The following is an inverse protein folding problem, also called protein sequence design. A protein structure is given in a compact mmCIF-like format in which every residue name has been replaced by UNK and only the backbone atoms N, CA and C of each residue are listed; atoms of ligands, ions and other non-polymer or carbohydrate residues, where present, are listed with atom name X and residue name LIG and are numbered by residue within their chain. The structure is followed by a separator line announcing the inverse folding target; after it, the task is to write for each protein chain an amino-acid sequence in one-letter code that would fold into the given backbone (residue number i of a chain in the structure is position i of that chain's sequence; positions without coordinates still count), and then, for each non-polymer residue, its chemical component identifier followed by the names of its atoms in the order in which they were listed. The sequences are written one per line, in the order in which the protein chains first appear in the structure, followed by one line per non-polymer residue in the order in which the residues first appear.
data_IF_205688220888
#
_entry.id   IF_205688220888
#
_cell.length_a   1.000
_cell.length_b   1.000
_cell.length_c   1.000
_cell.angle_alpha   90.00
_cell.angle_beta   90.00
_cell.angle_gamma   90.00
#
_symmetry.space_group_name_H-M   'P 1'
#
loop_
_entity.id
_entity.type
_entity.pdbx_description
1 polymer ?
#
# COMPACT_ATOMS: atom_id res chain seq x y z
N UNK A 1 64.88 -14.86 -43.42
CA UNK A 1 63.91 -15.60 -43.04
C UNK A 1 63.50 -15.02 -41.67
N UNK A 2 61.79 -14.96 -40.81
CA UNK A 2 61.02 -14.51 -39.94
C UNK A 2 59.63 -13.98 -40.61
N UNK A 3 58.91 -15.08 -40.75
CA UNK A 3 57.22 -14.82 -40.77
C UNK A 3 56.89 -14.10 -39.23
N UNK A 4 56.29 -13.26 -39.45
CA UNK A 4 55.05 -12.63 -38.08
C UNK A 4 53.79 -12.44 -38.34
N UNK A 5 52.97 -13.47 -37.51
CA UNK A 5 52.08 -13.53 -37.82
C UNK A 5 50.58 -12.18 -37.47
N UNK A 6 49.93 -11.56 -38.66
CA UNK A 6 48.76 -10.41 -38.31
C UNK A 6 48.06 -11.24 -37.39
N UNK A 7 47.28 -10.13 -36.20
CA UNK A 7 46.49 -10.73 -35.29
C UNK A 7 45.33 -9.63 -35.94
N UNK A 8 44.32 -9.83 -35.82
CA UNK A 8 42.90 -9.02 -36.08
C UNK A 8 42.59 -8.99 -34.52
N UNK A 9 43.04 -7.69 -34.43
CA UNK A 9 42.09 -6.87 -33.16
C UNK A 9 40.17 -6.47 -33.34
N UNK A 10 39.79 -7.83 -32.74
CA UNK A 10 38.50 -8.03 -32.85
C UNK A 10 38.16 -6.69 -31.78
N UNK A 11 37.46 -5.66 -31.83
CA UNK A 11 36.74 -4.44 -31.36
C UNK A 11 35.30 -5.80 -30.88
N UNK A 12 35.64 -6.08 -29.37
CA UNK A 12 34.22 -6.35 -28.72
C UNK A 12 33.62 -4.96 -28.47
N UNK A 13 32.43 -4.51 -28.93
CA UNK A 13 31.23 -3.46 -28.78
C UNK A 13 30.50 -4.58 -27.33
N UNK A 14 31.01 -3.85 -26.59
CA UNK A 14 29.69 -4.06 -25.29
C UNK A 14 29.11 -3.37 -25.31
N UNK A 15 27.60 -4.16 -25.29
CA UNK A 15 26.65 -3.35 -25.75
C UNK A 15 26.18 -3.54 -24.23
N UNK A 16 26.44 -2.50 -23.50
CA UNK A 16 25.95 -2.77 -21.84
C UNK A 16 24.30 -2.69 -21.76
N UNK A 17 23.93 -3.70 -21.60
CA UNK A 17 22.88 -3.33 -21.22
C UNK A 17 22.59 -3.12 -19.74
N UNK A 18 22.11 -1.48 -19.82
CA UNK A 18 21.95 -0.39 -18.80
C UNK A 18 20.54 -1.22 -18.60
N UNK A 19 20.36 -1.76 -17.09
CA UNK A 19 19.32 -1.73 -16.06
C UNK A 19 18.47 -0.64 -16.01
N UNK A 20 17.81 -0.11 -16.51
CA UNK A 20 16.90 1.17 -15.94
C UNK A 20 17.15 0.47 -14.78
N UNK A 21 17.41 2.01 -13.81
CA UNK A 21 17.37 1.78 -12.60
C UNK A 21 15.88 1.92 -11.92
N UNK A 22 14.70 1.21 -11.17
CA UNK A 22 13.86 1.03 -11.10
C UNK A 22 13.33 2.61 -10.45
N UNK A 23 12.21 3.33 -11.38
CA UNK A 23 12.03 4.75 -11.10
C UNK A 23 11.38 4.80 -9.77
N UNK A 24 12.12 6.01 -8.53
CA UNK A 24 11.67 5.52 -7.33
C UNK A 24 10.11 6.24 -7.27
N UNK A 25 9.40 5.17 -6.44
CA UNK A 25 7.88 5.83 -5.94
C UNK A 25 7.92 7.62 -6.29
N UNK A 26 6.87 7.87 -6.71
CA UNK A 26 6.70 9.41 -7.01
C UNK A 26 6.19 10.00 -5.55
N UNK A 27 5.82 9.33 -4.40
CA UNK A 27 5.21 9.30 -2.76
C UNK A 27 6.55 9.64 -2.20
N UNK A 28 7.56 9.17 -2.37
CA UNK A 28 8.55 8.61 -1.75
C UNK A 28 9.35 10.39 -0.89
N UNK A 29 9.30 11.63 -2.25
CA UNK A 29 9.69 13.16 -1.43
C UNK A 29 8.35 13.25 -0.35
N UNK A 30 7.40 12.98 -0.36
CA UNK A 30 6.83 13.22 1.01
C UNK A 30 5.81 14.43 0.65
N UNK A 31 6.16 15.36 -0.57
CA UNK A 31 4.81 16.06 -0.75
C UNK A 31 4.01 15.52 -1.87
N UNK A 32 2.83 14.81 -0.84
CA UNK A 32 1.79 14.11 -1.50
C UNK A 32 1.19 15.93 -2.18
N UNK A 33 0.79 17.09 -1.78
CA UNK A 33 -0.06 17.79 -2.75
C UNK A 33 0.45 18.06 -3.84
N UNK A 34 2.06 18.52 -3.94
CA UNK A 34 2.60 18.53 -5.36
C UNK A 34 2.63 17.40 -6.07
N UNK A 35 2.38 16.15 -5.35
CA UNK A 35 2.54 14.61 -6.57
C UNK A 35 1.33 14.69 -6.68
N UNK A 36 0.27 15.03 -6.11
CA UNK A 36 -1.41 14.83 -6.66
C UNK A 36 -1.96 15.57 -7.66
N UNK A 37 -1.23 16.84 -7.83
CA UNK A 37 -1.31 17.86 -8.86
C UNK A 37 -0.84 17.61 -10.26
N UNK A 38 0.95 16.84 -10.32
CA UNK A 38 1.54 16.62 -10.78
C UNK A 38 0.88 15.41 -12.70
N UNK A 39 0.43 14.99 -10.98
CA UNK A 39 -0.25 13.15 -11.42
C UNK A 39 -1.58 13.81 -11.97
N UNK A 40 -2.47 14.51 -11.26
CA UNK A 40 -3.93 15.10 -12.05
C UNK A 40 -3.15 15.49 -13.66
N UNK A 41 -2.58 16.17 -13.78
CA UNK A 41 -1.93 17.04 -14.76
C UNK A 41 -1.50 15.78 -16.16
N UNK A 42 -1.03 15.01 -15.72
CA UNK A 42 -0.53 14.08 -16.43
C UNK A 42 -1.57 12.91 -16.72
N UNK A 43 -2.46 12.79 -16.03
CA UNK A 43 -3.70 11.56 -16.32
C UNK A 43 -3.60 10.65 -15.47
N UNK A 44 -2.39 10.25 -14.53
CA UNK A 44 -2.37 9.30 -13.51
C UNK A 44 -3.07 9.43 -12.15
N UNK A 45 -4.24 8.45 -13.00
CA UNK A 45 -5.43 8.84 -11.93
C UNK A 45 -4.98 7.81 -10.46
N UNK A 46 -3.86 6.87 -10.79
CA UNK A 46 -3.76 5.83 -9.60
C UNK A 46 -2.42 6.67 -8.44
N UNK A 47 -1.73 7.27 -9.20
CA UNK A 47 -0.53 8.00 -8.19
C UNK A 47 -1.33 9.50 -7.56
N UNK A 48 -2.36 10.04 -8.34
CA UNK A 48 -2.99 10.41 -7.92
C UNK A 48 -4.12 10.58 -6.87
N UNK A 49 -4.61 9.64 -6.64
CA UNK A 49 -5.21 8.61 -5.90
C UNK A 49 -4.61 8.08 -4.74
N UNK A 50 -3.49 7.70 -4.59
CA UNK A 50 -2.13 7.22 -3.46
C UNK A 50 -1.77 8.64 -2.66
N UNK A 51 -1.32 9.94 -3.48
CA UNK A 51 -0.97 10.99 -2.92
C UNK A 51 -1.93 11.91 -1.83
N UNK A 52 -3.25 11.68 -2.56
CA UNK A 52 -4.69 12.73 -1.58
C UNK A 52 -4.45 11.13 -0.63
N UNK A 53 -4.62 9.92 -0.77
CA UNK A 53 -4.83 9.35 0.57
C UNK A 53 -3.42 9.50 1.61
N UNK A 54 -2.37 9.90 1.23
CA UNK A 54 -1.22 10.26 2.25
C UNK A 54 -1.04 11.37 2.48
N UNK A 55 -2.21 12.12 1.73
CA UNK A 55 -2.53 13.47 2.53
C UNK A 55 -3.50 13.62 3.38
N UNK A 56 -3.93 12.46 3.62
CA UNK A 56 -5.35 12.67 4.51
C UNK A 56 -5.11 11.38 5.72
N UNK A 57 -3.94 10.70 5.68
CA UNK A 57 -3.30 9.51 6.23
C UNK A 57 -1.86 10.79 7.39
N UNK A 58 -1.47 11.24 6.24
CA UNK A 58 0.03 11.58 7.06
C UNK A 58 0.16 13.44 7.48
N UNK A 59 -0.51 13.88 6.93
CA UNK A 59 -0.31 14.98 6.61
C UNK A 59 -2.13 16.53 7.20
N UNK A 60 -2.58 15.75 7.91
CA UNK A 60 -3.83 16.41 8.49
C UNK A 60 -4.94 16.50 7.39
N UNK A 61 -4.75 15.77 6.00
CA UNK A 61 -5.56 15.92 5.11
C UNK A 61 -7.40 15.72 5.46
N UNK A 62 -8.14 16.76 5.39
CA UNK A 62 -9.27 16.25 5.74
C UNK A 62 -10.51 15.53 4.89
N UNK A 63 -11.23 15.83 4.97
CA UNK A 63 -12.18 15.26 4.05
C UNK A 63 -11.93 15.59 3.00
N UNK A 64 -11.68 16.39 2.23
CA UNK A 64 -11.69 17.10 0.91
C UNK A 64 -10.59 16.03 0.43
N UNK A 65 -9.58 16.03 0.99
CA UNK A 65 -8.26 15.39 0.03
C UNK A 65 -8.94 13.49 0.30
N UNK A 66 -9.58 13.10 0.97
CA UNK A 66 -10.16 11.68 1.22
C UNK A 66 -11.70 11.89 -0.20
N UNK A 67 -11.98 13.16 -0.55
CA UNK A 67 -12.91 12.93 -1.49
C UNK A 67 -11.83 12.87 -2.93
N UNK A 68 -11.21 13.94 -2.57
CA UNK A 68 -10.06 13.86 -3.91
C UNK A 68 -9.68 12.25 -4.61
N UNK A 69 -8.88 11.58 -3.10
CA UNK A 69 -8.72 10.24 -2.97
C UNK A 69 -9.41 9.16 -4.11
N UNK A 70 -10.53 9.16 -3.30
CA UNK A 70 -11.68 8.47 -3.87
C UNK A 70 -12.39 9.06 -5.59
N UNK A 71 -12.16 10.56 -6.01
CA UNK A 71 -12.22 10.66 -7.38
C UNK A 71 -11.11 10.17 -8.01
N UNK A 72 -9.99 10.28 -7.94
CA UNK A 72 -8.92 9.46 -8.86
C UNK A 72 -9.03 8.03 -8.87
N UNK A 73 -9.16 7.68 -7.77
CA UNK A 73 -9.35 6.00 -8.11
C UNK A 73 -10.69 5.77 -8.73
N UNK A 74 -12.12 6.36 -8.54
CA UNK A 74 -12.89 5.70 -9.54
C UNK A 74 -12.72 6.19 -10.77
N UNK A 75 -11.78 6.91 -11.42
CA UNK A 75 -11.24 7.55 -12.84
C UNK A 75 -10.27 6.13 -13.05
N UNK A 76 -9.34 5.80 -12.17
CA UNK A 76 -8.29 4.79 -12.36
C UNK A 76 -9.06 3.09 -12.99
N UNK A 77 -9.80 3.53 -11.75
CA UNK A 77 -10.67 2.23 -12.11
C UNK A 77 -11.88 1.83 -13.15
N UNK A 78 -12.25 3.40 -14.31
CA UNK A 78 -13.16 3.22 -14.82
C UNK A 78 -12.03 3.43 -16.14
N UNK A 79 -11.02 3.64 -16.46
CA UNK A 79 -10.25 3.87 -17.38
C UNK A 79 -9.37 2.19 -17.36
N UNK A 80 -9.23 1.48 -15.95
CA UNK A 80 -8.19 0.19 -15.91
C UNK A 80 -9.04 -0.57 -14.94
N UNK A 81 -9.98 -1.17 -15.41
CA UNK A 81 -11.18 -1.92 -14.51
C UNK A 81 -9.91 -3.64 -14.04
N UNK A 82 -8.82 -3.72 -14.88
CA UNK A 82 -8.62 -4.80 -14.99
C UNK A 82 -6.73 -4.80 -13.78
N UNK A 83 -6.53 -3.45 -13.89
CA UNK A 83 -5.31 -3.29 -13.18
C UNK A 83 -5.53 -3.23 -11.70
N UNK A 84 -4.83 -4.20 -11.11
CA UNK A 84 -4.61 -4.43 -9.54
C UNK A 84 -4.83 -3.32 -8.96
N UNK A 85 -3.72 -2.73 -9.35
CA UNK A 85 -3.02 -1.00 -8.51
C UNK A 85 -4.39 0.26 -8.47
N UNK A 86 -5.29 0.29 -9.40
CA UNK A 86 -6.35 0.59 -9.35
C UNK A 86 -7.19 0.21 -8.38
N UNK A 87 -7.61 -0.74 -8.85
CA UNK A 87 -8.49 -1.34 -7.87
C UNK A 87 -7.85 -1.25 -6.10
N UNK A 88 -6.89 -1.58 -5.85
CA UNK A 88 -6.29 -1.66 -4.80
C UNK A 88 -6.39 0.45 -4.18
N UNK A 89 -6.10 1.09 -4.95
CA UNK A 89 -6.37 2.60 -4.76
C UNK A 89 -7.62 2.76 -4.65
N UNK A 90 -8.49 2.25 -4.94
CA UNK A 90 -9.92 2.72 -4.78
C UNK A 90 -10.50 1.83 -3.62
N UNK A 91 -10.13 0.98 -2.88
CA UNK A 91 -10.30 -0.16 -2.04
C UNK A 91 -9.66 1.09 -0.59
N UNK A 92 -8.47 1.39 -0.68
CA UNK A 92 -7.89 2.31 -0.22
C UNK A 92 -8.58 3.93 0.22
N UNK A 93 -9.44 4.72 -0.79
CA UNK A 93 -9.71 5.68 -0.57
C UNK A 93 -11.01 5.21 0.26
N UNK A 94 -12.32 4.22 -0.53
CA UNK A 94 -13.06 4.35 0.29
C UNK A 94 -13.10 4.01 1.96
N UNK A 95 -11.95 2.92 1.87
CA UNK A 95 -11.63 2.34 3.53
C UNK A 95 -11.09 3.97 4.23
N UNK A 96 -10.72 4.96 3.30
CA UNK A 96 -10.20 6.37 4.36
C UNK A 96 -11.59 6.70 4.39
N UNK A 97 -12.60 7.06 3.99
CA UNK A 97 -13.82 7.82 3.52
C UNK A 97 -14.87 7.24 4.29
N UNK A 98 -14.68 6.17 4.62
CA UNK A 98 -16.14 5.06 5.64
C UNK A 98 -15.31 4.90 7.08
N UNK A 99 -13.86 5.51 7.35
CA UNK A 99 -13.45 6.07 8.34
C UNK A 99 -13.88 7.15 8.92
N UNK A 100 -13.76 8.05 8.57
CA UNK A 100 -14.26 9.77 8.21
C UNK A 100 -15.68 9.63 8.56
N UNK A 101 -16.71 8.64 7.83
CA UNK A 101 -18.09 8.59 7.81
C UNK A 101 -19.15 8.17 9.19
N UNK A 102 -17.93 7.94 10.16
CA UNK A 102 -18.01 6.88 11.51
C UNK A 102 -19.10 5.91 11.32
N UNK A 103 -20.52 5.75 12.23
CA UNK A 103 -21.14 4.59 12.33
C UNK A 103 -22.39 4.98 11.65
N UNK A 104 -22.72 5.39 10.18
CA UNK A 104 -23.66 5.84 9.62
C UNK A 104 -23.95 4.82 8.55
N UNK A 105 -25.13 4.26 8.02
CA UNK A 105 -25.44 3.77 6.82
C UNK A 105 -24.82 3.63 5.84
N UNK A 106 -24.15 4.87 4.97
CA UNK A 106 -23.39 5.40 4.38
C UNK A 106 -22.33 5.20 4.69
N UNK A 107 -21.46 4.96 5.45
CA UNK A 107 -20.29 4.97 6.01
C UNK A 107 -20.28 3.17 5.69
N UNK A 108 -21.20 2.40 6.67
CA UNK A 108 -21.24 1.24 6.18
C UNK A 108 -21.01 0.41 4.82
N UNK A 109 -22.07 1.05 3.95
CA UNK A 109 -21.78 0.71 2.91
C UNK A 109 -20.54 1.17 1.41
N UNK A 110 -19.95 2.25 2.16
CA UNK A 110 -18.90 3.01 2.13
C UNK A 110 -17.51 1.52 2.15
N UNK A 111 -17.83 1.00 3.25
CA UNK A 111 -17.09 -0.12 3.70
C UNK A 111 -17.26 -1.28 3.21
N UNK A 112 -18.26 -1.73 2.43
CA UNK A 112 -18.42 -3.04 1.79
C UNK A 112 -17.78 -2.42 0.31
N UNK A 113 -18.16 -1.47 0.18
CA UNK A 113 -17.05 -0.60 -1.52
C UNK A 113 -15.79 -0.88 -1.41
N UNK A 114 -15.40 -0.61 -0.34
CA UNK A 114 -13.89 -0.44 0.07
C UNK A 114 -13.18 -2.41 -0.34
N UNK A 115 -13.95 -3.41 0.66
CA UNK A 115 -13.84 -4.58 0.67
C UNK A 115 -13.85 -5.22 -0.72
N UNK A 116 -15.11 -5.04 -1.69
CA UNK A 116 -15.17 -5.62 -3.07
C UNK A 116 -14.50 -5.25 -4.26
N UNK A 117 -13.65 -3.70 -3.95
CA UNK A 117 -12.44 -3.29 -4.51
C UNK A 117 -11.36 -4.09 -3.66
N UNK A 118 -11.02 -4.39 -2.76
CA UNK A 118 -9.63 -4.90 -2.24
C UNK A 118 -9.94 -6.65 -2.66
N UNK A 119 -10.74 -6.81 -2.84
CA UNK A 119 -11.11 -8.58 -2.94
C UNK A 119 -10.86 -8.14 -4.74
N UNK A 120 -10.82 -7.38 -5.76
CA UNK A 120 -10.88 -7.44 -7.00
C UNK A 120 -9.46 -7.58 -7.11
N UNK A 121 -8.72 -6.14 -6.40
CA UNK A 121 -7.17 -6.45 -6.31
C UNK A 121 -6.64 -7.61 -5.85
N UNK A 122 -7.11 -8.10 -5.02
CA UNK A 122 -5.94 -9.81 -4.86
C UNK A 122 -6.70 -10.58 -5.72
N UNK A 123 -8.17 -10.55 -6.00
CA UNK A 123 -7.92 -11.65 -7.60
C UNK A 123 -7.49 -11.48 -8.80
N UNK A 124 -7.04 -10.12 -9.09
CA UNK A 124 -6.32 -9.60 -10.62
C UNK A 124 -4.27 -10.00 -10.07
N UNK A 125 -4.71 -9.63 -8.75
CA UNK A 125 -3.18 -10.37 -8.23
C UNK A 125 -2.92 -10.52 -6.58
N UNK A 126 -3.02 -12.40 -6.69
CA UNK A 126 -3.10 -13.37 -5.53
C UNK A 126 -1.95 -13.06 -4.91
N UNK A 127 -0.50 -13.21 -5.14
CA UNK A 127 0.88 -13.37 -4.39
C UNK A 127 1.01 -11.36 -4.39
N UNK A 128 0.32 -10.54 -4.74
CA UNK A 128 0.84 -9.65 -4.04
C UNK A 128 0.33 -9.03 -2.22
N UNK A 129 1.65 -9.72 -1.73
CA UNK A 129 1.79 -9.02 -0.13
C UNK A 129 1.06 -7.63 0.13
N UNK A 130 1.56 -6.39 -0.47
CA UNK A 130 0.81 -5.43 -0.22
C UNK A 130 -0.59 -5.55 -0.03
N UNK A 131 -1.21 -5.81 -0.83
CA UNK A 131 -2.58 -6.09 -1.26
C UNK A 131 -3.50 -7.17 -0.29
N UNK A 132 -2.26 -7.60 0.30
CA UNK A 132 -2.90 -9.36 0.95
C UNK A 132 -2.88 -8.23 2.40
N UNK A 133 -1.73 -7.58 2.59
CA UNK A 133 -2.20 -6.86 4.40
C UNK A 133 -2.97 -5.44 4.14
N UNK A 134 -3.17 -5.16 3.24
CA UNK A 134 -4.35 -3.75 3.37
C UNK A 134 -5.84 -4.47 3.24
N UNK A 135 -6.16 -5.60 2.66
CA UNK A 135 -7.41 -6.47 2.75
C UNK A 135 -6.92 -6.97 4.27
N UNK A 136 -6.00 -7.67 4.96
CA UNK A 136 -6.28 -7.86 6.33
C UNK A 136 -6.66 -6.45 7.13
N UNK A 137 -6.11 -5.76 7.03
CA UNK A 137 -6.18 -4.16 7.83
C UNK A 137 -7.39 -3.54 7.53
N UNK A 138 -8.62 -4.05 6.54
CA UNK A 138 -9.96 -3.58 6.32
C UNK A 138 -10.67 -4.79 6.93
N UNK A 139 -10.52 -5.80 6.75
CA UNK A 139 -11.19 -7.52 7.81
C UNK A 139 -10.94 -6.94 9.27
N UNK A 140 -9.39 -6.92 9.72
CA UNK A 140 -9.41 -6.80 11.67
C UNK A 140 -10.22 -5.33 11.76
N UNK A 141 -9.93 -4.13 10.97
CA UNK A 141 -10.47 -2.59 11.31
C UNK A 141 -11.91 -2.92 11.63
N UNK A 142 -12.97 -3.59 10.48
CA UNK A 142 -14.57 -4.04 10.69
C UNK A 142 -14.67 -4.78 12.09
N UNK A 143 -13.85 -5.75 12.23
CA UNK A 143 -14.28 -6.57 13.11
C UNK A 143 -14.13 -6.07 14.20
N UNK A 144 -12.78 -5.19 14.62
CA UNK A 144 -12.49 -4.84 15.93
C UNK A 144 -13.59 -3.70 16.37
N UNK A 145 -14.48 -2.57 15.16
CA UNK A 145 -15.42 -1.64 15.31
C UNK A 145 -16.55 -2.45 15.44
N UNK A 146 -17.13 -3.72 15.10
CA UNK A 146 -18.60 -4.12 15.72
C UNK A 146 -18.52 -5.67 15.10
N UNK A 147 -17.78 -6.48 14.84
CA UNK A 147 -17.24 -7.73 15.58
C UNK A 147 -17.52 -8.59 14.22
N UNK A 148 -19.03 -9.87 13.86
CA UNK A 148 -19.47 -10.53 13.35
C UNK A 148 -20.50 -9.60 12.12
N UNK A 149 -20.81 -7.97 12.81
CA UNK A 149 -21.87 -7.71 12.41
C UNK A 149 -21.83 -6.27 10.82
N UNK A 150 -20.18 -6.63 11.16
CA UNK A 150 -19.20 -5.06 10.38
C UNK A 150 -19.25 -6.39 9.03
N UNK A 151 -19.24 -7.36 8.57
CA UNK A 151 -19.01 -8.17 7.41
C UNK A 151 -17.29 -8.44 7.61
N UNK A 152 -16.41 -7.80 8.38
CA UNK A 152 -14.70 -8.35 8.95
C UNK A 152 -15.30 -9.68 9.54
N UNK A 153 -13.67 -10.24 9.46
CA UNK A 153 -13.73 -11.40 9.80
C UNK A 153 -12.68 -11.80 10.21
N UNK A 154 -11.83 -12.19 11.42
CA UNK A 154 -10.56 -11.88 12.15
C UNK A 154 -9.64 -12.85 11.82
N UNK A 155 -9.95 -14.09 11.25
CA UNK A 155 -9.06 -15.12 10.70
C UNK A 155 -8.93 -15.20 9.65
N UNK A 156 -9.87 -14.46 8.75
CA UNK A 156 -9.36 -14.20 7.19
C UNK A 156 -8.40 -12.52 7.65
N UNK A 157 -8.65 -11.89 8.19
CA UNK A 157 -7.28 -11.03 8.42
C UNK A 157 -6.05 -11.52 8.97
N UNK A 158 -5.86 -12.41 10.00
CA UNK A 158 -4.86 -13.38 10.87
C UNK A 158 -4.20 -13.62 9.09
N UNK A 159 -5.25 -14.53 8.66
CA UNK A 159 -4.38 -15.46 7.49
C UNK A 159 -3.77 -14.53 6.45
N UNK A 160 -4.33 -13.79 5.95
CA UNK A 160 -3.77 -12.80 4.78
C UNK A 160 -2.81 -11.55 5.59
N UNK A 161 -2.89 -11.79 6.80
CA UNK A 161 -1.40 -10.70 7.75
C UNK A 161 -0.26 -11.22 7.51
N UNK A 162 -0.43 -12.67 7.79
CA UNK A 162 0.50 -13.51 8.04
C UNK A 162 1.18 -14.36 6.86
N UNK A 163 0.40 -14.22 5.99
CA UNK A 163 0.94 -14.72 4.65
C UNK A 163 1.65 -13.41 4.28
N UNK A 164 1.04 -11.93 3.99
CA UNK A 164 1.82 -10.90 3.39
C UNK A 164 3.24 -10.62 4.32
N UNK A 165 3.02 -10.72 5.87
CA UNK A 165 4.45 -10.39 6.38
C UNK A 165 5.36 -11.64 5.92
N UNK A 166 5.23 -12.79 5.80
CA UNK A 166 6.18 -13.81 5.51
C UNK A 166 6.56 -13.61 3.96
N UNK A 167 6.19 -13.20 2.93
CA UNK A 167 6.13 -12.95 1.84
C UNK A 167 6.48 -11.92 1.40
N UNK A 168 6.83 -10.74 2.39
CA UNK A 168 7.93 -9.62 2.43
C UNK A 168 8.18 -8.83 3.21
N UNK A 169 9.60 -9.80 3.82
CA UNK A 169 9.76 -9.57 5.00
C UNK A 169 10.44 -8.29 5.44
N UNK A 170 11.14 -7.53 4.03
CA UNK A 170 11.51 -6.85 4.15
C UNK A 170 10.61 -5.40 3.53
N UNK A 171 9.86 -5.35 3.69
CA UNK A 171 8.91 -4.38 3.31
C UNK A 171 8.48 -3.76 3.88
N UNK A 172 8.52 -2.18 4.57
CA UNK A 172 7.96 -1.56 5.50
C UNK A 172 6.70 -1.15 5.20
N UNK A 173 6.61 -1.14 4.51
CA UNK A 173 4.67 -0.95 3.99
C UNK A 173 4.08 -2.51 4.54
N UNK A 174 4.34 -3.37 3.83
CA UNK A 174 3.37 -4.56 4.26
C UNK A 174 3.87 -5.42 5.48
N UNK A 175 5.12 -5.04 6.36
CA UNK A 175 5.38 -5.18 7.70
C UNK A 175 4.50 -4.43 8.95
N UNK A 176 4.43 -3.13 8.33
CA UNK A 176 3.33 -2.13 9.17
C UNK A 176 1.94 -2.63 9.07
N UNK A 177 1.10 -2.74 8.06
CA UNK A 177 0.01 -2.71 7.75
C UNK A 177 0.00 -4.13 8.57
N UNK A 178 0.54 -5.35 7.89
CA UNK A 178 0.49 -6.56 8.65
C UNK A 178 -0.01 -6.42 10.33
N UNK A 179 0.96 -5.57 10.40
CA UNK A 179 1.18 -5.99 12.00
C UNK A 179 0.06 -5.12 13.07
N UNK A 180 -0.57 -4.16 12.40
CA UNK A 180 -1.32 -3.32 12.75
C UNK A 180 -2.74 -4.12 12.34
N UNK A 181 -3.18 -4.96 11.68
CA UNK A 181 -4.17 -5.57 11.15
C UNK A 181 -4.15 -6.80 12.28
N UNK A 182 -3.02 -7.48 12.75
CA UNK A 182 -3.02 -8.16 13.41
C UNK A 182 -3.58 -7.84 15.21
N UNK A 183 -2.83 -6.52 15.32
CA UNK A 183 -2.86 -5.96 16.79
C UNK A 183 -4.65 -5.56 16.82
N UNK A 184 -5.26 -5.29 15.70
CA UNK A 184 -6.86 -4.58 15.97
C UNK A 184 -7.07 -6.00 16.29
N UNK A 185 -7.15 -7.21 15.88
CA UNK A 185 -7.34 -8.67 16.15
C UNK A 185 -6.73 -8.79 17.24
N UNK A 186 -6.00 -8.37 17.89
CA UNK A 186 -5.30 -8.86 19.57
C UNK A 186 -4.31 -9.92 18.98
N UNK A 187 -3.85 -10.60 17.96
CA UNK A 187 -2.94 -11.34 17.52
C UNK A 187 -1.54 -11.58 18.01
N UNK A 188 -1.27 -12.06 18.76
CA UNK A 188 0.27 -12.30 19.20
C UNK A 188 1.36 -11.89 18.40
N UNK A 189 1.36 -12.36 16.76
CA UNK A 189 2.15 -12.04 16.04
C UNK A 189 1.91 -10.56 15.26
N UNK A 190 1.52 -9.69 15.91
CA UNK A 190 1.27 -7.95 15.50
C UNK A 190 2.70 -7.62 16.50
N UNK A 191 3.04 -8.04 17.19
CA UNK A 191 4.58 -7.57 17.96
C UNK A 191 5.58 -7.81 17.19
N UNK A 192 5.41 -8.95 16.17
CA UNK A 192 6.79 -9.24 15.60
C UNK A 192 7.04 -8.30 14.44
N UNK A 193 5.66 -8.17 13.79
CA UNK A 193 5.38 -7.95 12.21
C UNK A 193 6.03 -6.19 12.86
N UNK A 194 5.20 -5.83 13.68
CA UNK A 194 5.54 -4.15 14.32
C UNK A 194 6.63 -4.23 14.43
N UNK A 195 7.55 -5.11 15.34
CA UNK A 195 9.24 -4.07 15.20
C UNK A 195 9.71 -4.67 14.13
N UNK A 196 9.17 -5.43 12.84
CA UNK A 196 10.40 -5.32 12.00
C UNK A 196 10.03 -4.39 11.15
N UNK A 197 8.88 -3.85 11.17
CA UNK A 197 8.15 -2.43 10.50
C UNK A 197 9.32 -1.31 11.00
N UNK A 198 9.19 -0.90 12.29
CA UNK A 198 10.12 -0.29 13.27
C UNK A 198 11.58 -0.28 12.93
N UNK A 199 12.42 -1.44 12.57
CA UNK A 199 13.36 -1.78 12.78
C UNK A 199 14.13 -2.00 11.06
N UNK A 200 13.09 -1.71 10.15
CA UNK A 200 13.75 -1.31 8.52
C UNK A 200 14.23 -0.44 8.61
N UNK A 201 15.14 0.16 7.60
CA UNK A 201 15.15 1.41 7.39
C UNK A 201 14.38 2.18 6.43
N UNK A 202 13.88 3.42 6.81
CA UNK A 202 12.59 4.12 6.63
C UNK A 202 13.81 5.27 5.56
N UNK A 203 13.83 5.05 4.26
CA UNK A 203 14.61 5.93 3.76
C UNK A 203 14.11 7.25 2.53
N UNK A 204 12.59 6.98 2.72
CA UNK A 204 11.48 7.88 2.60
C UNK A 204 10.82 8.56 3.38
N UNK A 205 10.44 9.99 3.10
CA UNK A 205 9.26 10.54 4.40
C UNK A 205 8.15 9.44 4.50
N UNK A 206 7.68 9.27 3.16
CA UNK A 206 6.05 7.94 3.46
C UNK A 206 6.91 7.29 4.08
N UNK A 207 7.73 6.08 4.22
CA UNK A 207 8.35 5.23 4.99
C UNK A 207 8.12 5.85 6.70
N UNK A 208 9.09 6.85 6.92
CA UNK A 208 9.23 7.45 8.19
C UNK A 208 7.80 7.62 8.88
N UNK A 209 6.62 8.98 8.19
CA UNK A 209 5.15 8.80 8.43
C UNK A 209 4.90 7.30 9.01
N UNK A 210 5.19 6.16 7.88
CA UNK A 210 4.14 4.84 8.45
C UNK A 210 4.93 4.26 9.42
N UNK A 211 6.47 4.35 9.34
CA UNK A 211 7.10 4.12 10.89
C UNK A 211 6.75 4.10 11.98
N UNK A 212 6.59 5.67 11.76
CA UNK A 212 6.56 6.02 12.90
C UNK A 212 4.60 5.41 13.65
N UNK A 213 3.92 5.69 13.10
CA UNK A 213 2.29 4.97 12.69
C UNK A 213 2.54 2.91 13.30
N UNK A 214 3.39 2.86 13.04
CA UNK A 214 3.31 1.38 13.44
C UNK A 214 4.23 0.81 14.67
N UNK A 215 5.28 2.42 14.89
CA UNK A 215 5.74 2.57 16.66
C UNK A 215 4.69 2.65 17.65
N UNK A 216 3.62 3.47 17.00
CA UNK A 216 2.80 4.06 18.02
C UNK A 216 1.70 2.90 18.42
N UNK A 217 1.58 2.01 17.04
CA UNK A 217 0.73 1.01 17.68
C UNK A 217 1.43 -0.48 18.55
N UNK A 218 2.43 -0.46 18.30
CA UNK A 218 3.24 -1.18 18.53
C UNK A 218 3.77 -0.65 20.08
N UNK A 219 4.06 1.03 20.63
CA UNK A 219 4.06 1.43 22.45
C UNK A 219 2.94 0.98 22.71
N UNK A 220 1.59 0.80 22.14
CA UNK A 220 0.31 0.66 22.65
C UNK A 220 -0.38 -1.16 22.74
N UNK A 221 0.68 -1.72 22.44
CA UNK A 221 0.65 -3.22 22.86
C UNK A 221 1.00 -3.51 24.08
N UNK A 222 0.29 -4.08 24.93
CA UNK A 222 0.15 -4.55 26.52
C UNK A 222 1.18 -5.86 26.37
N UNK A 223 2.02 -6.03 27.18
CA UNK A 223 2.69 -6.75 27.73
C UNK A 223 2.22 -8.49 28.02
#
# INVERSE_FOLDING_TARGET
MKRGLLFPTTLLLLLGTGAAQPTPDPLSGGDYAQVYARAQATGDAVTASRAAAAMTEYRAGGRDWTTRAVQAARQATATRPGDPDAQLALGSALGLQARAGGYTLGALNTAQQARAALDRALNLAPDRADIQAVLAEWHAGAWAKAGIFSGGNQDRARTLATAAARRAPDTLFVQAHAGIALSLIKDPQARAALTRAVTLNADTPLERDLQTQAKRVLDGLKP
#
